data_IF_378562645781
#
_entry.id   IF_378562645781
#
_cell.length_a   1.000
_cell.length_b   1.000
_cell.length_c   1.000
_cell.angle_alpha   90.00
_cell.angle_beta   90.00
_cell.angle_gamma   90.00
#
_symmetry.space_group_name_H-M   'P 1'
#
loop_
_entity.id
_entity.type
_entity.pdbx_description
1 polymer ?
#
# COMPACT_ATOMS: atom_id res chain seq x y z
N UNK A 1 -12.46 66.41 -70.04
CA UNK A 1 -12.15 67.60 -68.94
C UNK A 1 -13.62 66.96 -68.11
N UNK A 2 -13.71 67.47 -67.09
CA UNK A 2 -14.83 67.43 -65.75
C UNK A 2 -15.29 65.93 -65.45
N UNK A 3 -14.38 64.86 -64.18
CA UNK A 3 -14.64 65.38 -63.39
C UNK A 3 -15.53 65.44 -62.74
N UNK A 4 -16.89 64.47 -61.89
CA UNK A 4 -17.01 64.72 -60.69
C UNK A 4 -17.07 63.37 -60.06
N UNK A 5 -16.42 63.18 -58.35
CA UNK A 5 -16.04 62.74 -57.35
C UNK A 5 -17.61 62.17 -56.41
N UNK A 6 -18.03 60.85 -56.48
CA UNK A 6 -19.28 60.81 -55.14
C UNK A 6 -18.91 59.34 -55.18
N UNK A 7 -18.05 58.58 -54.16
CA UNK A 7 -17.70 57.32 -53.31
C UNK A 7 -18.74 56.87 -53.14
N UNK A 8 -18.84 55.62 -53.30
CA UNK A 8 -19.70 54.55 -53.57
C UNK A 8 -20.09 54.70 -51.44
N UNK A 9 -21.68 54.33 -51.15
CA UNK A 9 -21.60 53.72 -49.67
C UNK A 9 -21.60 52.33 -49.83
N UNK A 10 -20.81 52.29 -48.19
CA UNK A 10 -21.01 50.24 -48.15
C UNK A 10 -21.85 49.59 -48.01
N UNK A 11 -21.57 48.31 -48.52
CA UNK A 11 -22.83 47.60 -48.52
C UNK A 11 -23.24 47.35 -47.02
N UNK A 12 -25.06 46.64 -47.54
CA UNK A 12 -25.34 46.01 -45.59
C UNK A 12 -24.64 44.64 -45.64
N UNK A 13 -24.73 44.54 -44.23
CA UNK A 13 -24.10 43.32 -43.96
C UNK A 13 -24.97 41.79 -44.53
N UNK A 14 -23.58 41.11 -44.10
CA UNK A 14 -24.49 39.78 -44.78
C UNK A 14 -25.26 39.02 -44.03
N UNK A 15 -25.97 38.50 -44.66
CA UNK A 15 -27.14 37.68 -43.37
C UNK A 15 -26.18 36.33 -42.85
N UNK A 16 -26.85 36.30 -41.42
CA UNK A 16 -26.33 35.18 -41.07
C UNK A 16 -26.25 33.77 -41.60
N UNK A 17 -25.14 33.01 -41.39
CA UNK A 17 -24.91 31.60 -41.64
C UNK A 17 -25.91 30.97 -41.40
N UNK A 18 -26.45 29.91 -42.49
CA UNK A 18 -27.70 28.81 -41.99
C UNK A 18 -27.48 28.09 -40.73
N UNK A 19 -28.04 27.62 -40.17
CA UNK A 19 -27.81 26.59 -39.16
C UNK A 19 -27.97 25.30 -39.01
N UNK A 20 -26.61 24.39 -38.13
CA UNK A 20 -26.27 23.39 -38.65
C UNK A 20 -27.35 22.34 -38.67
N UNK A 21 -26.81 20.90 -39.75
CA UNK A 21 -28.03 20.18 -40.10
C UNK A 21 -28.31 19.30 -38.64
N UNK A 22 -29.67 18.91 -38.54
CA UNK A 22 -30.12 18.33 -37.49
C UNK A 22 -29.52 16.50 -37.55
N UNK A 23 -29.00 16.09 -36.68
CA UNK A 23 -28.75 14.56 -36.79
C UNK A 23 -29.52 13.71 -37.20
N UNK A 24 -30.13 13.00 -38.49
CA UNK A 24 -30.73 11.98 -38.86
C UNK A 24 -31.26 11.53 -37.87
N UNK A 25 -31.98 10.64 -37.34
CA UNK A 25 -33.21 9.83 -36.48
C UNK A 25 -32.52 8.68 -36.17
N UNK A 26 -31.93 8.35 -35.04
CA UNK A 26 -31.65 7.09 -34.87
C UNK A 26 -32.73 5.67 -34.81
N UNK A 27 -32.68 4.99 -35.72
CA UNK A 27 -33.22 3.56 -35.59
C UNK A 27 -32.76 3.26 -34.54
N UNK A 28 -33.69 2.49 -33.59
CA UNK A 28 -32.75 2.21 -32.63
C UNK A 28 -32.42 0.77 -32.15
N UNK A 29 -30.80 0.24 -32.61
CA UNK A 29 -30.59 -0.64 -31.74
C UNK A 29 -30.61 -0.78 -30.60
N UNK A 30 -31.47 -1.88 -30.29
CA UNK A 30 -31.23 -2.27 -29.19
C UNK A 30 -30.26 -2.31 -28.28
N UNK A 31 -29.15 -1.59 -27.72
CA UNK A 31 -28.28 -1.96 -26.84
C UNK A 31 -28.60 -2.96 -26.03
N UNK A 32 -27.92 -4.17 -26.37
CA UNK A 32 -27.64 -5.21 -25.43
C UNK A 32 -26.65 -4.38 -24.39
N UNK A 33 -28.01 -4.19 -23.23
CA UNK A 33 -27.52 -3.67 -21.49
C UNK A 33 -26.32 -4.55 -21.54
N UNK A 34 -24.99 -4.42 -21.93
CA UNK A 34 -23.52 -5.17 -21.17
C UNK A 34 -24.38 -5.08 -19.67
N UNK A 35 -25.06 -6.03 -19.28
CA UNK A 35 -25.15 -6.55 -17.74
C UNK A 35 -23.39 -6.34 -17.21
N UNK A 36 -23.24 -5.02 -16.26
CA UNK A 36 -22.12 -5.33 -15.97
C UNK A 36 -22.10 -6.41 -15.22
N UNK A 37 -20.55 -6.91 -14.75
CA UNK A 37 -20.87 -8.23 -13.97
C UNK A 37 -20.93 -7.98 -12.72
N UNK A 38 -21.67 -8.73 -11.88
CA UNK A 38 -22.09 -8.04 -10.20
C UNK A 38 -21.23 -7.94 -9.83
N UNK A 39 -20.61 -7.02 -9.19
CA UNK A 39 -20.00 -6.48 -8.09
C UNK A 39 -19.32 -7.70 -7.33
N UNK A 40 -18.18 -8.18 -7.61
CA UNK A 40 -18.05 -9.34 -6.68
C UNK A 40 -18.29 -9.33 -4.97
N UNK A 41 -19.27 -9.68 -4.67
CA UNK A 41 -19.60 -9.07 -3.11
C UNK A 41 -18.80 -9.87 -2.45
N UNK A 42 -17.52 -9.47 -2.08
CA UNK A 42 -17.23 -10.03 -1.09
C UNK A 42 -17.21 -10.29 0.41
N UNK A 43 -17.36 -11.47 0.97
CA UNK A 43 -17.74 -11.14 2.29
C UNK A 43 -17.53 -9.93 3.18
N UNK A 44 -18.73 -9.50 3.72
CA UNK A 44 -18.29 -8.08 4.70
C UNK A 44 -17.54 -8.69 5.57
N UNK A 45 -16.43 -7.88 5.83
CA UNK A 45 -15.44 -7.48 6.66
C UNK A 45 -14.07 -8.02 6.10
N UNK A 46 -14.39 -8.67 4.99
CA UNK A 46 -13.04 -9.33 4.38
C UNK A 46 -12.14 -8.81 4.15
N UNK A 47 -10.83 -8.70 4.36
CA UNK A 47 -9.63 -7.97 3.98
C UNK A 47 -9.59 -7.95 2.14
N UNK A 48 -9.05 -6.29 1.86
CA UNK A 48 -8.43 -6.55 1.01
C UNK A 48 -6.75 -6.42 1.02
N UNK A 49 -5.93 -7.07 0.20
CA UNK A 49 -4.45 -6.65 0.99
C UNK A 49 -3.67 -6.49 -0.35
N UNK A 50 -2.79 -5.38 -0.26
CA UNK A 50 -1.36 -4.98 -1.00
C UNK A 50 -0.25 -5.27 -0.29
N UNK A 51 0.76 -5.70 -0.83
CA UNK A 51 1.78 -5.30 -0.28
C UNK A 51 3.21 -5.08 -1.32
N UNK A 52 3.88 -4.55 -0.71
CA UNK A 52 5.33 -3.81 -1.23
C UNK A 52 6.00 -4.58 -0.80
N UNK A 53 7.01 -4.81 -1.37
CA UNK A 53 8.20 -5.37 -1.05
C UNK A 53 9.48 -5.04 -1.82
N UNK A 54 10.43 -4.46 -1.17
CA UNK A 54 12.03 -3.79 -1.54
C UNK A 54 12.78 -4.86 -1.28
N UNK A 55 13.57 -4.84 -2.48
CA UNK A 55 15.13 -6.13 -2.39
C UNK A 55 15.77 -5.58 -3.52
N UNK A 56 16.72 -6.14 -3.01
CA UNK A 56 17.95 -6.24 -4.28
C UNK A 56 17.69 -7.68 -5.31
N UNK A 57 18.07 -7.46 -6.38
CA UNK A 57 17.57 -8.78 -7.55
C UNK A 57 19.16 -8.35 -8.97
N UNK A 58 19.43 -9.69 -8.52
CA UNK A 58 20.49 -10.40 -8.84
C UNK A 58 20.51 -11.31 -9.80
N UNK A 59 20.29 -11.05 -11.46
CA UNK A 59 20.15 -11.72 -12.11
C UNK A 59 21.04 -13.64 -12.42
N UNK A 60 20.58 -14.13 -12.16
CA UNK A 60 21.09 -15.48 -12.56
C UNK A 60 21.75 -15.87 -13.89
N UNK A 61 21.26 -15.50 -15.09
CA UNK A 61 20.83 -15.24 -16.49
C UNK A 61 21.60 -14.14 -16.98
N UNK A 62 22.38 -13.99 -18.13
CA UNK A 62 22.21 -12.80 -18.43
C UNK A 62 21.47 -12.24 -19.10
N UNK A 63 20.64 -13.21 -20.03
CA UNK A 63 19.16 -12.45 -20.74
C UNK A 63 18.08 -11.85 -19.90
N UNK A 64 18.61 -12.18 -18.09
CA UNK A 64 17.32 -11.12 -17.66
C UNK A 64 17.85 -10.59 -16.80
N UNK A 65 19.32 -9.56 -16.91
CA UNK A 65 19.97 -8.66 -16.83
C UNK A 65 19.53 -7.48 -17.54
N UNK A 66 19.90 -6.20 -17.38
CA UNK A 66 19.84 -4.87 -18.05
C UNK A 66 20.93 -4.10 -17.92
N UNK A 67 21.11 -2.94 -18.74
CA UNK A 67 22.26 -2.34 -18.47
C UNK A 67 21.53 -0.47 -18.10
N UNK A 68 20.55 -1.22 -17.94
CA UNK A 68 20.03 0.15 -17.13
C UNK A 68 18.51 -0.75 -15.62
N UNK A 69 18.48 -0.20 -14.53
CA UNK A 69 17.45 -0.96 -13.70
C UNK A 69 15.95 -0.90 -14.41
N UNK A 70 15.62 -0.10 -15.11
CA UNK A 70 14.89 -0.09 -16.29
C UNK A 70 14.56 -1.13 -17.15
N UNK A 71 15.64 -1.41 -17.47
CA UNK A 71 15.76 -2.93 -18.84
C UNK A 71 15.25 -3.65 -18.26
N UNK A 72 16.52 -3.84 -16.80
CA UNK A 72 16.13 -5.35 -15.88
C UNK A 72 15.24 -5.44 -15.69
N UNK A 73 14.27 -4.84 -15.21
CA UNK A 73 12.56 -4.59 -14.56
C UNK A 73 11.88 -5.05 -15.94
N UNK A 74 11.69 -4.50 -16.88
CA UNK A 74 11.34 -4.74 -18.60
C UNK A 74 11.48 -6.21 -18.24
N UNK A 75 13.16 -6.92 -18.64
CA UNK A 75 13.35 -8.23 -18.62
C UNK A 75 12.73 -8.89 -17.52
N UNK A 76 12.35 -8.80 -16.31
CA UNK A 76 11.86 -9.35 -15.27
C UNK A 76 10.36 -9.43 -15.52
N UNK A 77 9.92 -8.68 -15.82
CA UNK A 77 8.32 -8.58 -15.87
C UNK A 77 7.74 -9.51 -17.37
N UNK A 78 8.95 -9.45 -18.37
CA UNK A 78 8.44 -10.48 -19.41
C UNK A 78 9.11 -12.11 -19.76
N UNK A 79 10.08 -11.46 -18.59
CA UNK A 79 10.07 -13.55 -18.05
C UNK A 79 9.02 -14.23 -17.15
N UNK A 80 8.67 -13.12 -16.18
CA UNK A 80 7.56 -13.53 -15.18
C UNK A 80 6.52 -14.45 -15.94
N UNK A 81 5.71 -13.08 -17.32
CA UNK A 81 4.75 -13.24 -18.03
C UNK A 81 5.05 -14.38 -18.83
N UNK A 82 6.20 -14.87 -19.83
CA UNK A 82 6.46 -16.25 -19.99
C UNK A 82 6.70 -17.55 -19.41
N UNK A 83 7.26 -17.01 -18.07
CA UNK A 83 6.72 -18.14 -17.51
C UNK A 83 5.74 -18.45 -16.87
N UNK A 84 4.76 -17.98 -16.77
CA UNK A 84 3.08 -18.28 -16.19
C UNK A 84 2.52 -18.72 -17.99
N UNK A 85 2.50 -18.01 -18.79
CA UNK A 85 2.74 -18.49 -20.09
C UNK A 85 3.29 -20.47 -20.66
N UNK A 86 4.24 -20.63 -19.75
CA UNK A 86 4.92 -21.94 -20.33
C UNK A 86 4.28 -22.85 -19.16
N UNK A 87 3.87 -22.09 -18.04
CA UNK A 87 3.12 -22.91 -17.47
C UNK A 87 1.70 -23.05 -17.58
N UNK A 88 0.78 -23.07 -18.60
CA UNK A 88 -0.67 -22.89 -18.87
C UNK A 88 -0.97 -21.79 -17.87
N UNK A 89 -0.63 -21.27 -16.92
CA UNK A 89 -1.33 -20.40 -15.82
C UNK A 89 -1.45 -19.14 -15.94
N UNK A 90 -1.36 -18.83 -17.29
CA UNK A 90 -1.51 -17.35 -17.64
C UNK A 90 -2.61 -16.62 -17.62
N UNK A 91 -3.73 -17.34 -17.56
CA UNK A 91 -5.10 -16.88 -16.54
C UNK A 91 -5.28 -16.88 -15.29
N UNK A 92 -4.40 -18.17 -14.46
CA UNK A 92 -4.59 -18.48 -12.88
C UNK A 92 -3.89 -17.53 -12.30
N UNK A 93 -3.00 -16.58 -12.30
CA UNK A 93 -2.06 -15.91 -11.82
C UNK A 93 -1.96 -14.68 -12.00
N UNK A 94 -2.15 -13.56 -11.61
CA UNK A 94 -1.93 -11.65 -11.64
C UNK A 94 -0.39 -11.83 -13.08
N UNK A 95 -0.72 -11.07 -14.07
CA UNK A 95 0.70 -10.44 -14.96
C UNK A 95 1.57 -9.91 -14.00
N UNK A 96 2.76 -9.48 -14.69
CA UNK A 96 3.79 -8.39 -14.62
C UNK A 96 4.23 -7.57 -15.23
N UNK A 97 4.30 -6.28 -14.75
CA UNK A 97 4.73 -5.00 -15.53
C UNK A 97 5.90 -4.00 -15.08
N UNK A 98 7.08 -3.54 -15.57
CA UNK A 98 7.70 -2.83 -15.83
C UNK A 98 6.59 -0.94 -14.77
N UNK A 99 6.91 -0.73 -13.85
CA UNK A 99 6.25 0.63 -13.44
C UNK A 99 7.31 2.03 -13.37
N UNK A 100 8.99 1.41 -13.77
CA UNK A 100 9.71 2.66 -13.98
C UNK A 100 9.44 3.26 -15.32
N UNK A 101 9.71 4.77 -14.85
CA UNK A 101 9.14 5.52 -15.97
C UNK A 101 8.82 5.39 -17.44
N UNK A 102 7.22 4.52 -16.68
CA UNK A 102 5.82 3.78 -17.68
C UNK A 102 4.78 3.76 -17.70
N UNK A 103 4.05 4.62 -17.79
CA UNK A 103 2.44 4.58 -17.73
C UNK A 103 1.97 3.39 -18.34
N UNK A 104 1.09 3.11 -16.77
CA UNK A 104 0.14 2.27 -16.63
C UNK A 104 -1.01 2.21 -17.54
N UNK A 105 -1.68 0.87 -18.17
CA UNK A 105 -2.35 0.83 -19.23
C UNK A 105 -3.37 -0.13 -18.67
N UNK A 106 -3.21 -1.21 -18.01
CA UNK A 106 -3.89 -2.16 -17.48
C UNK A 106 -4.94 -2.08 -16.55
N UNK A 107 -5.71 -3.25 -16.12
CA UNK A 107 -6.25 -2.84 -15.17
C UNK A 107 -6.27 -2.50 -13.82
N UNK A 108 -6.11 -1.05 -12.93
CA UNK A 108 -5.72 -0.72 -11.49
C UNK A 108 -5.04 -1.78 -10.47
N UNK A 109 -4.02 -1.88 -9.95
CA UNK A 109 -3.82 -2.82 -9.04
C UNK A 109 -4.37 -4.41 -9.71
N UNK A 110 -4.15 -4.57 -10.92
CA UNK A 110 -4.84 -6.33 -11.14
C UNK A 110 -3.08 -6.99 -11.48
N UNK A 111 -2.37 -6.43 -11.64
CA UNK A 111 -1.03 -6.50 -11.73
C UNK A 111 0.22 -6.37 -10.74
N UNK A 112 1.26 -7.50 -10.82
CA UNK A 112 1.97 -7.11 -9.78
C UNK A 112 2.75 -5.53 -10.63
N UNK A 113 3.41 -4.99 -9.87
CA UNK A 113 4.24 -3.67 -10.65
C UNK A 113 5.95 -3.34 -10.15
N UNK A 114 6.70 -3.90 -10.79
CA UNK A 114 8.31 -3.38 -10.91
C UNK A 114 8.89 -2.02 -10.90
N UNK A 115 9.11 -1.59 -9.72
CA UNK A 115 8.76 -0.21 -9.73
C UNK A 115 10.75 0.45 -9.08
N UNK A 116 11.27 1.27 -8.81
CA UNK A 116 11.98 2.03 -7.99
C UNK A 116 11.76 2.77 -6.94
N UNK A 117 12.69 2.78 -5.92
CA UNK A 117 11.98 3.47 -4.87
C UNK A 117 13.61 4.06 -4.51
N UNK A 118 13.66 5.31 -4.55
CA UNK A 118 14.95 6.09 -4.00
C UNK A 118 15.27 6.33 -2.95
N UNK A 119 14.69 5.49 -2.23
CA UNK A 119 15.44 4.80 -0.30
C UNK A 119 16.15 3.75 -0.56
N UNK A 120 15.90 2.56 -1.29
CA UNK A 120 16.76 1.59 -1.99
C UNK A 120 18.20 1.43 -2.03
N UNK A 121 19.26 1.42 -1.21
CA UNK A 121 20.58 1.47 -1.26
C UNK A 121 21.28 0.37 -2.15
N UNK A 122 21.71 0.49 -3.49
CA UNK A 122 22.63 -0.24 -4.10
C UNK A 122 23.62 0.01 -4.24
N UNK A 123 24.70 -1.26 -4.13
CA UNK A 123 26.31 -1.21 -4.05
C UNK A 123 26.62 0.03 -5.26
N UNK A 124 25.77 -0.40 -6.34
CA UNK A 124 26.31 0.24 -7.64
C UNK A 124 24.94 0.36 -7.99
N UNK A 125 24.57 2.15 -8.90
CA UNK A 125 23.35 2.12 -9.59
C UNK A 125 23.30 1.55 -10.59
N UNK A 126 24.31 1.29 -11.69
CA UNK A 126 24.40 1.48 -12.72
C UNK A 126 24.77 -0.47 -13.14
N UNK A 127 24.65 -1.25 -12.31
CA UNK A 127 24.86 -2.83 -12.05
C UNK A 127 24.06 -3.65 -11.63
N UNK A 128 23.75 -4.36 -11.84
CA UNK A 128 23.30 -5.72 -10.35
C UNK A 128 24.16 -5.71 -9.26
N UNK A 129 23.61 -6.26 -8.38
CA UNK A 129 22.01 -6.30 -7.79
C UNK A 129 21.14 -4.80 -8.02
N UNK A 130 20.11 -5.10 -8.60
CA UNK A 130 19.78 -3.82 -9.07
C UNK A 130 18.26 -4.07 -7.67
N UNK A 131 18.16 -2.29 -6.98
CA UNK A 131 17.30 -2.22 -6.34
C UNK A 131 15.70 -1.75 -6.78
N UNK A 132 14.48 -3.06 -6.03
CA UNK A 132 13.63 -3.15 -7.08
C UNK A 132 12.69 -2.86 -5.69
N UNK A 133 11.45 -2.26 -6.17
CA UNK A 133 10.44 -2.20 -4.95
C UNK A 133 8.86 -3.09 -5.91
N UNK A 134 8.54 -4.30 -5.89
CA UNK A 134 7.51 -5.13 -6.21
C UNK A 134 6.49 -4.53 -5.34
N UNK A 135 5.45 -4.05 -5.81
CA UNK A 135 4.11 -4.05 -5.35
C UNK A 135 3.24 -4.88 -6.22
N UNK A 136 2.10 -5.44 -5.36
CA UNK A 136 1.19 -6.22 -5.58
C UNK A 136 0.43 -5.93 -6.37
N UNK A 137 -0.62 -7.28 -6.77
CA UNK A 137 -2.39 -6.57 -7.11
C UNK A 137 -3.03 -6.55 -5.77
N UNK A 138 -4.50 -6.05 -5.25
CA UNK A 138 -4.88 -6.20 -4.55
C UNK A 138 -5.36 -7.55 -4.49
N UNK A 139 -5.04 -8.45 -3.43
CA UNK A 139 -5.58 -9.51 -3.02
C UNK A 139 -6.78 -9.17 -2.36
N UNK A 140 -7.72 -10.94 -2.56
CA UNK A 140 -8.62 -10.91 -1.38
C UNK A 140 -8.51 -11.98 -0.16
N UNK A 141 -8.58 -11.93 1.26
CA UNK A 141 -8.28 -12.53 1.96
C UNK A 141 -10.31 -13.17 2.41
N UNK A 142 -10.72 -13.94 1.97
CA UNK A 142 -11.62 -14.69 2.35
C UNK A 142 -11.90 -16.58 2.00
N UNK A 143 -12.42 -17.06 2.78
CA UNK A 143 -12.29 -18.56 2.73
C UNK A 143 -12.23 -19.34 0.72
N UNK A 144 -11.32 -20.16 0.95
CA UNK A 144 -10.97 -20.16 -0.14
C UNK A 144 -10.56 -19.69 -1.48
N UNK A 145 -10.22 -18.17 -1.14
CA UNK A 145 -9.40 -17.17 -2.01
C UNK A 145 -7.57 -17.91 -2.21
N UNK A 146 -7.71 -17.67 -3.54
CA UNK A 146 -6.02 -18.12 -4.12
C UNK A 146 -4.97 -17.38 -3.78
N UNK A 147 -5.10 -16.26 -2.73
CA UNK A 147 -4.50 -15.24 -3.03
C UNK A 147 -3.26 -15.22 -2.40
N UNK A 148 -2.61 -16.53 -1.65
CA UNK A 148 -1.54 -16.66 -1.14
C UNK A 148 -0.58 -17.88 -2.57
N UNK A 149 -1.05 -18.60 -3.00
CA UNK A 149 -1.01 -18.90 -4.28
C UNK A 149 -0.08 -18.03 -5.49
N UNK A 150 -1.02 -16.65 -5.71
CA UNK A 150 -0.44 -15.99 -6.64
C UNK A 150 0.69 -15.34 -5.82
N UNK A 151 1.10 -14.96 -4.52
CA UNK A 151 2.19 -14.70 -4.03
C UNK A 151 3.49 -15.75 -4.06
N UNK A 152 3.31 -17.10 -3.68
CA UNK A 152 4.00 -17.57 -4.00
C UNK A 152 4.47 -18.33 -5.37
N UNK A 153 3.68 -18.09 -6.67
CA UNK A 153 4.03 -18.20 -7.79
C UNK A 153 5.10 -17.14 -8.09
N UNK A 154 4.87 -15.85 -7.77
CA UNK A 154 5.34 -14.86 -8.01
C UNK A 154 7.34 -15.13 -7.56
N UNK A 155 7.06 -15.38 -6.17
CA UNK A 155 8.60 -15.59 -5.25
C UNK A 155 8.71 -16.66 -5.42
N UNK A 156 8.58 -18.00 -6.92
CA UNK A 156 9.15 -19.36 -7.20
C UNK A 156 9.72 -18.75 -8.42
N UNK A 157 9.09 -17.99 -9.16
CA UNK A 157 9.60 -17.11 -10.56
C UNK A 157 10.85 -16.59 -9.97
N UNK A 158 10.74 -15.41 -9.00
CA UNK A 158 12.15 -14.75 -8.72
C UNK A 158 13.16 -15.81 -8.13
N UNK A 159 13.11 -16.26 -7.29
CA UNK A 159 14.09 -17.27 -6.62
C UNK A 159 14.54 -18.14 -7.23
N UNK A 160 14.05 -18.93 -8.47
CA UNK A 160 14.65 -19.52 -9.52
C UNK A 160 15.26 -19.00 -10.41
N UNK A 161 15.11 -17.57 -11.01
CA UNK A 161 15.55 -16.88 -12.17
C UNK A 161 16.70 -15.95 -11.67
N UNK A 162 16.89 -15.63 -9.91
CA UNK A 162 17.47 -14.48 -9.55
C UNK A 162 18.16 -15.02 -7.67
N UNK A 163 19.13 -14.55 -7.60
CA UNK A 163 19.51 -14.48 -6.68
C UNK A 163 19.01 -12.93 -5.41
N UNK A 164 18.16 -13.29 -4.47
CA UNK A 164 17.55 -12.20 -3.78
C UNK A 164 18.04 -11.72 -2.67
N UNK A 165 18.56 -10.61 -2.40
CA UNK A 165 19.52 -9.92 -1.20
C UNK A 165 18.45 -8.86 -0.57
N UNK A 166 18.95 -8.09 0.31
CA UNK A 166 17.93 -7.33 0.85
C UNK A 166 19.45 -6.49 1.87
N UNK A 167 19.21 -5.09 2.32
CA UNK A 167 20.09 -4.54 3.32
C UNK A 167 19.03 -3.28 4.22
N UNK A 168 19.42 -2.80 5.37
CA UNK A 168 18.71 -2.27 5.92
C UNK A 168 17.83 -0.96 5.09
N UNK A 169 18.04 -0.65 3.88
CA UNK A 169 17.24 0.11 3.16
C UNK A 169 16.17 -0.19 2.58
N UNK A 170 15.68 -1.65 3.16
CA UNK A 170 14.85 -2.33 2.60
C UNK A 170 13.80 -2.97 3.33
N UNK A 171 12.63 -2.58 2.72
CA UNK A 171 11.07 -3.16 4.15
C UNK A 171 10.42 -3.87 2.95
N UNK A 172 9.13 -4.07 3.99
CA UNK A 172 7.86 -4.23 3.55
C UNK A 172 6.60 -3.79 4.41
N UNK A 173 5.54 -3.59 3.51
CA UNK A 173 4.34 -2.70 3.52
C UNK A 173 3.41 -3.24 3.50
N UNK A 174 2.48 -3.74 4.33
CA UNK A 174 1.42 -4.02 3.79
C UNK A 174 0.00 -3.04 3.85
N UNK A 175 -0.95 -3.12 3.16
CA UNK A 175 -2.15 -2.33 2.68
C UNK A 175 -3.24 -3.25 3.12
N UNK A 176 -4.02 -2.48 4.14
CA UNK A 176 -4.97 -3.34 4.47
C UNK A 176 -6.49 -2.31 4.24
N UNK A 177 -7.28 -2.60 3.02
CA UNK A 177 -8.86 -2.65 3.12
C UNK A 177 -9.89 -3.62 3.41
N UNK A 178 -10.72 -2.60 3.96
CA UNK A 178 -12.07 -3.57 4.02
C UNK A 178 -13.47 -3.94 3.54
N UNK A 179 -13.85 -4.89 3.18
CA UNK A 179 -15.02 -4.97 2.44
C UNK A 179 -16.15 -4.55 3.05
N UNK A 180 -16.54 -3.55 2.60
CA UNK A 180 -17.92 -2.66 3.36
C UNK A 180 -17.04 -1.46 4.19
N UNK A 181 -15.92 -1.14 3.95
CA UNK A 181 -15.37 -0.04 4.43
C UNK A 181 -14.87 -0.52 5.78
N UNK A 182 -14.32 0.95 6.63
CA UNK A 182 -14.01 0.86 8.42
C UNK A 182 -15.20 2.09 8.69
N UNK A 183 -15.16 1.55 9.85
CA UNK A 183 -16.46 2.28 10.83
C UNK A 183 -15.50 2.98 11.67
N UNK A 184 -16.04 4.43 12.28
CA UNK A 184 -15.04 4.84 12.85
C UNK A 184 -14.39 4.39 14.54
N UNK A 185 -16.14 3.77 14.99
CA UNK A 185 -15.76 3.02 16.02
C UNK A 185 -14.27 1.88 15.50
N UNK A 186 -13.89 1.20 14.71
CA UNK A 186 -13.68 0.22 14.31
C UNK A 186 -11.87 1.17 14.37
N UNK A 187 -11.71 2.13 12.96
CA UNK A 187 -10.66 2.65 13.48
C UNK A 187 -9.97 3.31 14.72
N UNK A 188 -10.48 3.86 15.63
CA UNK A 188 -10.53 4.25 16.93
C UNK A 188 -10.18 2.97 17.66
N UNK A 189 -10.42 2.18 17.80
CA UNK A 189 -9.97 0.55 18.73
C UNK A 189 -8.32 0.51 17.64
N UNK A 190 -8.60 0.50 16.44
CA UNK A 190 -6.85 0.54 15.33
C UNK A 190 -6.19 1.31 16.63
N UNK A 191 -6.50 2.17 16.53
CA UNK A 191 -5.16 3.33 16.34
C UNK A 191 -4.83 3.30 18.07
N UNK A 192 -6.09 2.61 19.01
CA UNK A 192 -5.70 2.60 20.49
C UNK A 192 -4.93 1.31 20.65
N UNK A 193 -5.16 0.74 20.00
CA UNK A 193 -4.01 -0.74 19.83
C UNK A 193 -2.98 -0.43 19.42
N UNK A 194 -2.54 0.23 18.26
CA UNK A 194 -1.26 0.94 18.31
C UNK A 194 -0.43 1.74 19.07
N UNK A 195 -1.45 2.68 19.79
CA UNK A 195 -0.24 3.08 20.90
C UNK A 195 0.27 2.30 21.84
N UNK A 196 -0.91 1.53 21.87
CA UNK A 196 -0.75 0.86 23.83
C UNK A 196 0.53 -0.62 22.94
N UNK A 197 0.45 -1.26 22.05
CA UNK A 197 1.18 -2.60 21.69
C UNK A 197 2.38 -2.04 20.94
N UNK A 198 2.26 -0.89 20.66
CA UNK A 198 3.59 0.35 20.21
C UNK A 198 5.06 -0.84 20.83
N UNK A 199 5.60 -0.54 21.58
CA UNK A 199 6.91 -1.47 22.61
C UNK A 199 6.51 -2.90 22.23
N UNK A 200 5.64 -3.30 22.46
CA UNK A 200 5.79 -4.80 21.41
C UNK A 200 6.18 -4.64 20.03
N UNK A 201 5.60 -4.47 19.54
CA UNK A 201 6.59 -4.12 17.69
C UNK A 201 7.78 -3.56 18.07
N UNK A 202 7.81 -2.50 19.00
CA UNK A 202 9.55 -2.42 19.24
C UNK A 202 10.66 -3.56 19.73
N UNK A 203 9.79 -4.29 20.20
CA UNK A 203 10.44 -5.88 20.62
C UNK A 203 10.49 -6.93 19.76
N UNK A 204 9.50 -6.72 18.79
CA UNK A 204 9.99 -7.51 17.78
C UNK A 204 10.31 -7.58 15.91
N UNK A 205 10.37 -6.20 15.90
CA UNK A 205 11.11 -5.54 14.76
C UNK A 205 12.65 -5.45 15.29
N UNK A 206 13.62 -5.95 13.66
CA UNK A 206 14.98 -6.09 13.66
C UNK A 206 15.72 -4.37 14.26
N UNK A 207 16.85 -4.26 14.35
CA UNK A 207 17.60 -3.18 15.24
C UNK A 207 17.29 -2.21 14.31
N UNK A 208 17.65 -2.41 13.01
CA UNK A 208 17.78 -1.65 11.87
C UNK A 208 16.43 -1.44 10.98
N UNK A 209 14.93 -2.02 11.37
CA UNK A 209 13.61 -1.15 11.56
C UNK A 209 13.20 -0.10 12.69
N UNK A 210 13.99 -0.17 13.55
CA UNK A 210 13.79 1.52 14.98
C UNK A 210 13.93 2.47 14.54
N UNK A 211 13.41 3.07 15.04
CA UNK A 211 13.87 4.84 14.73
C UNK A 211 14.06 4.77 13.35
N UNK A 212 13.42 4.90 12.43
CA UNK A 212 13.37 4.84 10.63
C UNK A 212 12.77 6.13 10.49
N UNK A 213 13.09 7.03 9.83
CA UNK A 213 12.75 8.47 8.77
C UNK A 213 11.23 8.18 8.10
N UNK A 214 11.39 7.01 7.57
CA UNK A 214 10.21 6.50 6.69
C UNK A 214 8.97 5.63 7.40
N UNK A 215 9.31 5.04 8.34
CA UNK A 215 8.24 4.53 9.47
C UNK A 215 8.10 4.92 11.09
N UNK A 216 8.16 6.19 11.37
CA UNK A 216 8.44 6.54 12.75
C UNK A 216 7.25 5.92 13.65
N UNK A 217 7.60 6.35 14.98
CA UNK A 217 6.54 5.89 15.83
C UNK A 217 5.68 6.85 15.74
N UNK A 218 4.17 6.55 15.74
CA UNK A 218 2.99 6.65 16.01
C UNK A 218 2.35 7.75 17.06
N UNK A 219 3.01 7.19 18.38
CA UNK A 219 2.95 7.79 19.57
C UNK A 219 4.22 8.89 19.56
N UNK A 220 5.03 8.29 19.99
CA UNK A 220 6.79 8.90 20.35
C UNK A 220 6.70 9.92 19.14
N UNK A 221 6.85 10.18 18.17
CA UNK A 221 7.16 11.39 16.93
C UNK A 221 5.93 11.80 16.98
N UNK A 222 4.88 11.58 17.18
CA UNK A 222 4.00 12.28 17.00
C UNK A 222 3.24 13.50 17.98
N UNK A 223 3.28 14.48 16.92
CA UNK A 223 2.84 15.82 17.51
C UNK A 223 1.87 16.03 18.07
N UNK A 224 0.86 15.51 18.00
CA UNK A 224 -0.76 14.60 18.68
C UNK A 224 -0.19 14.16 20.28
N UNK A 225 0.63 13.41 20.41
CA UNK A 225 0.71 12.17 20.85
C UNK A 225 2.19 12.40 22.17
N UNK A 226 2.69 11.28 22.03
CA UNK A 226 4.15 11.02 22.83
C UNK A 226 5.13 12.46 22.71
N UNK A 227 5.10 13.04 21.49
CA UNK A 227 5.67 14.24 21.28
C UNK A 227 5.86 15.23 22.03
N UNK A 228 4.44 15.54 22.30
CA UNK A 228 3.72 16.63 23.69
C UNK A 228 4.22 16.12 24.75
N UNK A 229 4.77 15.24 25.44
CA UNK A 229 5.06 14.46 26.53
C UNK A 229 3.50 13.51 27.49
N UNK A 230 2.23 13.05 26.30
CA UNK A 230 1.41 12.51 26.19
C UNK A 230 1.74 11.57 26.99
N UNK A 231 0.89 10.38 28.30
CA UNK A 231 1.15 9.25 28.21
C UNK A 231 0.26 8.45 27.09
N UNK A 232 0.47 7.52 27.20
CA UNK A 232 -0.32 6.14 26.66
C UNK A 232 -1.90 6.39 26.82
N UNK A 233 -2.15 6.48 28.20
CA UNK A 233 -3.29 6.55 28.44
C UNK A 233 -3.88 7.83 27.70
N UNK A 234 -3.77 8.99 27.92
CA UNK A 234 -3.95 10.27 27.48
C UNK A 234 -4.04 9.88 25.97
N UNK A 235 -3.49 9.28 25.38
CA UNK A 235 -3.41 9.44 23.98
C UNK A 235 -4.41 8.77 23.45
N UNK A 236 -4.72 7.89 23.86
CA UNK A 236 -6.08 6.82 23.61
C UNK A 236 -7.17 7.43 23.91
N UNK A 237 -7.27 8.39 24.95
CA UNK A 237 -8.18 9.53 25.67
C UNK A 237 -8.44 10.09 24.31
N UNK A 238 -7.65 11.14 23.99
CA UNK A 238 -7.59 11.19 22.76
C UNK A 238 -8.14 11.07 21.32
N UNK A 239 -7.66 9.91 21.12
CA UNK A 239 -8.10 8.85 20.13
C UNK A 239 -9.53 8.71 20.38
N UNK A 240 -9.98 7.98 21.60
CA UNK A 240 -11.22 7.85 21.80
C UNK A 240 -12.44 9.08 21.73
N UNK A 241 -12.03 10.23 21.80
CA UNK A 241 -12.85 11.72 21.81
C UNK A 241 -12.78 12.13 20.14
N UNK A 242 -12.20 11.71 19.47
CA UNK A 242 -12.03 11.89 17.65
C UNK A 242 -13.55 11.92 17.45
N UNK A 243 -14.08 12.53 16.49
CA UNK A 243 -15.50 12.44 16.11
C UNK A 243 -15.86 12.59 14.54
N UNK A 244 -14.66 12.12 13.82
CA UNK A 244 -14.56 11.64 13.19
C UNK A 244 -13.81 11.00 12.25
N UNK A 245 -13.73 10.40 11.04
CA UNK A 245 -12.89 9.23 10.51
C UNK A 245 -11.06 10.21 10.22
N UNK A 246 -11.68 11.55 9.59
CA UNK A 246 -10.67 12.68 9.19
C UNK A 246 -10.16 13.05 9.83
N UNK A 247 -10.65 13.59 11.22
CA UNK A 247 -9.87 13.91 12.15
C UNK A 247 -8.99 12.91 13.11
N UNK A 248 -9.39 11.86 13.02
CA UNK A 248 -8.98 10.12 13.68
C UNK A 248 -7.64 10.15 12.71
N UNK A 249 -7.97 10.52 11.41
CA UNK A 249 -6.65 10.17 10.27
C UNK A 249 -5.95 10.93 10.66
N UNK A 250 -6.06 11.91 10.84
CA UNK A 250 -5.17 13.49 10.73
C UNK A 250 -4.19 13.30 12.65
N UNK A 251 -4.81 13.33 13.22
CA UNK A 251 -4.45 12.34 14.70
C UNK A 251 -3.22 11.79 14.66
N UNK A 252 -3.72 10.48 13.49
CA UNK A 252 -2.50 9.46 13.77
C UNK A 252 -1.40 9.51 12.58
N UNK A 253 -1.92 10.78 11.70
CA UNK A 253 -0.81 11.02 10.19
C UNK A 253 -1.33 12.71 10.41
N UNK A 254 -0.81 13.02 10.90
CA UNK A 254 -0.28 14.86 11.15
C UNK A 254 0.29 15.48 9.62
N UNK A 255 -0.36 16.53 9.34
CA UNK A 255 0.23 17.57 8.27
C UNK A 255 0.36 16.35 6.37
N UNK A 256 -0.56 15.69 7.07
CA UNK A 256 -1.11 14.67 5.26
C UNK A 256 0.63 13.48 5.31
N UNK A 257 1.51 13.66 6.32
CA UNK A 257 2.66 13.01 6.29
C UNK A 257 2.52 11.54 6.63
N UNK A 258 2.65 10.26 5.77
CA UNK A 258 2.74 8.97 5.71
C UNK A 258 3.86 8.25 6.17
N UNK A 259 4.89 9.14 6.44
CA UNK A 259 5.83 8.43 7.33
C UNK A 259 6.20 8.19 8.56
N UNK A 260 5.31 6.95 8.97
CA UNK A 260 4.60 6.46 10.55
C UNK A 260 4.57 5.15 10.38
N UNK A 261 4.96 4.66 11.07
CA UNK A 261 5.07 2.62 11.08
C UNK A 261 3.34 2.17 10.72
N UNK A 262 2.16 2.99 11.45
CA UNK A 262 1.31 2.60 10.68
C UNK A 262 0.72 4.15 9.90
N UNK A 263 0.21 3.87 8.73
CA UNK A 263 -0.38 5.22 7.89
C UNK A 263 -1.76 4.56 7.56
N UNK A 264 -2.36 6.11 7.69
CA UNK A 264 -3.94 5.62 7.96
C UNK A 264 -4.52 6.47 6.88
N UNK A 265 -3.26 7.86 5.43
CA UNK A 265 -3.58 8.91 4.80
C UNK A 265 -4.87 8.13 3.62
N UNK A 266 -5.06 6.76 3.35
CA UNK A 266 -6.20 6.38 2.20
C UNK A 266 -7.35 6.42 2.87
N UNK A 267 -7.58 6.62 3.90
CA UNK A 267 -8.83 6.63 4.85
C UNK A 267 -9.24 7.92 5.19
N UNK A 268 -8.56 9.08 4.28
CA UNK A 268 -9.00 10.52 4.81
C UNK A 268 -10.32 10.97 3.65
N UNK A 269 -10.52 9.86 2.74
CA UNK A 269 -12.04 10.54 1.97
C UNK A 269 -12.64 9.58 1.84
N UNK A 270 -12.26 8.61 2.18
CA UNK A 270 -13.04 7.34 1.82
C UNK A 270 -13.01 6.19 2.98
N UNK A 271 -14.19 5.88 3.50
CA UNK A 271 -13.62 4.47 4.88
C UNK A 271 -13.50 3.04 3.96
N UNK A 272 -12.97 3.15 2.08
CA UNK A 272 -13.15 1.77 1.54
C UNK A 272 -11.44 2.12 1.24
N UNK A 273 -10.79 3.23 2.03
CA UNK A 273 -8.66 3.01 1.71
C UNK A 273 -8.21 2.33 2.65
N UNK A 274 -7.01 2.48 3.23
CA UNK A 274 -6.26 1.23 3.63
C UNK A 274 -5.93 1.88 4.81
N UNK A 275 -5.67 0.74 6.08
CA UNK A 275 -4.76 1.12 6.60
C UNK A 275 -3.50 0.11 6.54
N UNK A 276 -2.54 0.98 6.43
CA UNK A 276 -1.16 0.41 5.77
C UNK A 276 0.32 0.30 7.04
N UNK A 277 0.70 -1.20 6.98
CA UNK A 277 1.86 -1.12 7.96
C UNK A 277 2.52 -1.48 7.25
N UNK A 278 4.20 0.07 7.95
CA UNK A 278 4.96 0.32 6.85
C UNK A 278 6.55 -0.18 7.76
N UNK A 279 6.67 -0.89 9.28
CA UNK A 279 7.69 -1.10 9.39
C UNK A 279 8.02 -2.69 9.13
N UNK A 280 7.25 -3.40 8.34
CA UNK A 280 7.85 -4.88 8.15
C UNK A 280 8.83 -5.26 7.94
N UNK A 281 10.58 -5.82 8.04
CA UNK A 281 11.66 -5.69 7.35
C UNK A 281 11.84 -6.23 6.15
N UNK A 282 12.92 -6.06 5.59
CA UNK A 282 12.72 -6.72 3.82
C UNK A 282 12.38 -8.23 3.55
N UNK A 283 11.34 -8.64 2.70
CA UNK A 283 11.14 -9.93 2.44
C UNK A 283 12.09 -10.41 1.35
N UNK A 284 12.74 -11.68 1.80
CA UNK A 284 13.52 -12.45 0.30
C UNK A 284 12.97 -13.73 0.07
N UNK A 285 11.96 -13.71 0.63
CA UNK A 285 11.06 -14.90 0.56
C UNK A 285 9.24 -15.27 0.61
N UNK A 286 8.71 -15.54 0.02
CA UNK A 286 7.24 -15.73 0.29
C UNK A 286 6.92 -15.95 1.62
N UNK A 287 7.74 -16.92 2.53
CA UNK A 287 7.09 -16.64 3.58
C UNK A 287 7.69 -15.60 5.11
N UNK A 288 8.10 -14.69 4.10
CA UNK A 288 8.91 -13.47 4.99
C UNK A 288 7.45 -12.39 4.81
N UNK A 289 6.90 -12.73 3.69
CA UNK A 289 5.83 -11.79 2.56
C UNK A 289 4.15 -12.20 3.77
N UNK A 290 4.23 -13.07 3.81
CA UNK A 290 2.99 -14.05 4.56
C UNK A 290 3.71 -13.57 6.42
N UNK A 291 4.18 -13.67 7.01
CA UNK A 291 4.69 -13.87 8.15
C UNK A 291 4.35 -11.55 8.30
N UNK A 292 4.95 -10.64 6.98
CA UNK A 292 4.36 -9.70 7.63
C UNK A 292 2.74 -9.28 7.08
N UNK A 293 2.07 -9.56 6.04
CA UNK A 293 0.67 -10.01 5.78
C UNK A 293 -0.35 -10.55 7.30
N UNK A 294 0.63 -11.44 7.61
CA UNK A 294 -0.47 -12.34 8.93
C UNK A 294 -0.39 -11.13 9.93
N UNK A 295 0.80 -10.93 10.45
CA UNK A 295 0.39 -9.69 11.63
C UNK A 295 -0.20 -8.48 11.47
N UNK A 296 -0.18 -8.00 10.72
CA UNK A 296 -0.83 -7.05 10.22
C UNK A 296 -2.14 -7.31 10.15
N UNK A 297 -2.49 -8.54 9.55
CA UNK A 297 -3.80 -8.35 9.34
C UNK A 297 -4.20 -9.05 10.55
N UNK A 298 -3.95 -10.14 11.44
CA UNK A 298 -4.65 -10.48 12.39
C UNK A 298 -4.58 -9.44 13.33
N UNK A 299 -3.07 -8.56 13.36
CA UNK A 299 -3.31 -7.48 14.51
C UNK A 299 -4.61 -6.40 14.34
N UNK A 300 -4.69 -6.45 13.06
CA UNK A 300 -5.78 -5.22 12.75
C UNK A 300 -7.47 -6.07 13.06
N UNK A 301 -7.67 -6.48 12.48
CA UNK A 301 -8.57 -8.07 13.22
C UNK A 301 -8.97 -7.86 14.10
N UNK A 302 -8.40 -8.85 15.08
CA UNK A 302 -7.97 -8.60 16.41
C UNK A 302 -8.50 -6.95 17.57
N UNK A 303 -7.93 -5.95 16.69
CA UNK A 303 -8.07 -4.80 17.30
C UNK A 303 -9.71 -4.36 17.11
N UNK A 304 -10.00 -4.47 15.92
CA UNK A 304 -11.55 -4.62 15.55
C UNK A 304 -12.62 -4.75 16.35
N UNK A 305 -12.03 -6.47 16.54
CA UNK A 305 -13.15 -7.43 17.50
C UNK A 305 -12.86 -7.04 19.26
N UNK A 306 -11.52 -6.75 19.60
CA UNK A 306 -11.47 -6.59 21.24
C UNK A 306 -10.64 -5.50 21.18
N UNK A 307 -10.22 -4.37 20.90
CA UNK A 307 -9.68 -3.41 21.30
C UNK A 307 -9.95 -2.23 21.78
N UNK A 308 -10.98 -2.47 22.82
CA UNK A 308 -11.80 -1.61 23.80
C UNK A 308 -10.72 -0.87 24.29
N UNK A 309 -11.08 0.12 25.13
CA UNK A 309 -9.98 0.94 26.02
C UNK A 309 -9.65 0.05 27.44
N UNK A 310 -11.29 -0.69 27.99
CA UNK A 310 -11.16 -0.85 29.47
C UNK A 310 -10.40 -2.58 29.20
N UNK A 311 -10.41 -3.10 27.72
CA UNK A 311 -9.49 -3.97 27.81
C UNK A 311 -7.88 -4.03 27.70
N UNK A 312 -7.65 -2.69 26.91
CA UNK A 312 -6.04 -2.71 26.26
C UNK A 312 -5.35 -2.07 27.76
N UNK A 313 -6.23 -2.04 28.90
CA UNK A 313 -5.43 -1.46 30.08
C UNK A 313 -5.04 -2.70 31.06
N UNK A 314 -5.57 -3.85 30.93
CA UNK A 314 -5.61 -5.19 31.24
C UNK A 314 -4.39 -6.05 30.55
N UNK A 315 -3.99 -5.66 29.22
CA UNK A 315 -3.35 -6.45 28.81
C UNK A 315 -1.68 -5.97 29.02
N UNK A 316 -0.46 -6.28 29.35
CA UNK A 316 0.67 -5.87 29.14
C UNK A 316 1.02 -5.55 27.88
N UNK A 317 1.69 -4.30 27.24
CA UNK A 317 1.90 -3.74 25.87
C UNK A 317 3.21 -4.81 25.69
N UNK A 318 3.34 -5.99 26.41
CA UNK A 318 4.55 -7.37 25.89
C UNK A 318 4.64 -7.48 24.37
N UNK A 319 5.62 -8.49 24.22
CA UNK A 319 5.40 -9.99 22.96
C UNK A 319 4.08 -10.90 23.15
N UNK A 320 4.00 -11.06 24.72
CA UNK A 320 2.97 -12.00 25.14
C UNK A 320 1.93 -11.56 25.25
N UNK A 321 1.66 -10.37 25.55
CA UNK A 321 0.19 -9.65 25.69
C UNK A 321 -0.48 -9.60 24.27
N UNK A 322 0.80 -9.11 23.05
CA UNK A 322 0.46 -8.71 21.69
C UNK A 322 -0.50 -10.26 21.27
N UNK A 323 0.34 -11.22 21.67
CA UNK A 323 0.36 -12.62 21.38
C UNK A 323 -0.95 -12.98 22.18
N UNK A 324 -1.53 -12.68 23.06
CA UNK A 324 -2.50 -12.75 23.68
C UNK A 324 -3.59 -12.49 23.26
N UNK A 325 -3.42 -11.23 23.13
CA UNK A 325 -4.49 -10.04 22.27
C UNK A 325 -4.84 -10.46 21.40
N UNK A 326 -3.95 -11.08 20.30
CA UNK A 326 -4.48 -11.63 18.85
C UNK A 326 -5.16 -13.03 18.61
N UNK A 327 -4.36 -13.76 19.95
CA UNK A 327 -5.19 -14.93 20.16
C UNK A 327 -6.72 -15.01 20.81
N UNK A 328 -6.87 -14.18 21.51
CA UNK A 328 -8.35 -13.78 22.33
C UNK A 328 -9.07 -13.62 21.18
N UNK A 329 -8.92 -12.97 20.25
CA UNK A 329 -9.44 -12.96 18.97
C UNK A 329 -10.69 -13.98 18.07
N UNK A 330 -9.80 -15.68 18.52
CA UNK A 330 -10.44 -16.67 17.75
C UNK A 330 -10.55 -16.29 16.82
N UNK A 331 -9.52 -16.05 15.91
CA UNK A 331 -9.56 -15.81 14.35
C UNK A 331 -9.53 -17.40 14.10
N UNK A 332 -10.16 -17.70 12.36
CA UNK A 332 -10.23 -18.80 11.86
C UNK A 332 -8.50 -19.14 11.51
N UNK A 333 -8.22 -20.36 11.89
CA UNK A 333 -7.04 -20.95 11.49
C UNK A 333 -6.78 -21.38 10.73
N UNK A 334 -5.91 -21.94 9.87
CA UNK A 334 -5.87 -22.92 9.13
C UNK A 334 -6.61 -23.27 7.92
N UNK A 335 -7.33 -22.04 7.54
CA UNK A 335 -8.71 -22.28 6.62
C UNK A 335 -8.25 -21.22 5.06
N UNK A 336 -8.14 -22.01 4.67
CA UNK A 336 -7.53 -22.03 3.01
C UNK A 336 -7.97 -20.41 2.42
N UNK A 337 -7.33 -19.64 2.35
CA UNK A 337 -7.85 -17.85 2.08
C UNK A 337 -7.39 -16.63 3.28
N UNK A 338 -7.80 -17.47 4.37
CA UNK A 338 -7.65 -16.51 5.56
C UNK A 338 -6.81 -16.67 6.50
N UNK A 339 -6.60 -16.49 7.56
CA UNK A 339 -5.50 -16.33 9.00
C UNK A 339 -4.85 -17.85 9.08
N UNK A 340 -3.13 -17.76 8.86
CA UNK A 340 -2.26 -19.21 9.41
C UNK A 340 -1.57 -18.72 10.22
N UNK A 341 -1.80 -19.32 11.52
CA UNK A 341 -0.96 -19.24 12.88
C UNK A 341 0.52 -19.83 12.25
N UNK A 342 0.94 -20.25 11.84
CA UNK A 342 2.16 -21.14 11.39
C UNK A 342 3.12 -19.75 10.99
N UNK A 343 2.63 -18.51 10.48
CA UNK A 343 3.41 -17.18 9.92
C UNK A 343 3.55 -16.70 11.15
N UNK A 344 2.71 -16.43 12.55
CA UNK A 344 3.11 -15.77 13.44
C UNK A 344 3.77 -16.95 14.47
N UNK A 345 3.98 -18.05 14.74
CA UNK A 345 4.52 -18.45 15.51
C UNK A 345 5.96 -19.02 14.99
N UNK A 346 6.28 -18.37 13.64
CA UNK A 346 7.83 -18.21 12.93
C UNK A 346 8.23 -16.89 13.59
N UNK A 347 7.69 -15.54 13.30
CA UNK A 347 7.47 -14.31 13.39
C UNK A 347 7.95 -14.28 15.27
N UNK A 348 7.23 -15.11 15.76
CA UNK A 348 7.77 -14.63 16.91
C UNK A 348 8.24 -15.96 18.53
N UNK A 349 9.03 -16.74 17.14
CA UNK A 349 9.74 -17.95 17.47
C UNK A 349 10.59 -17.86 18.44
N UNK A 350 11.53 -16.78 18.32
CA UNK A 350 12.68 -16.58 19.16
C UNK A 350 12.91 -14.94 20.12
N UNK A 351 11.23 -15.18 20.24
CA UNK A 351 11.32 -13.80 20.38
C UNK A 351 10.47 -13.84 22.67
N UNK A 352 10.69 -13.46 23.33
CA UNK A 352 10.85 -14.47 24.75
C UNK A 352 9.01 -13.44 25.13
N UNK A 353 7.79 -14.03 25.85
CA UNK A 353 6.92 -13.37 25.81
C UNK A 353 6.81 -11.57 26.72
N UNK A 354 7.73 -11.84 27.96
CA UNK A 354 8.20 -10.58 28.08
C UNK A 354 8.95 -9.90 27.39
N UNK A 355 8.93 -9.82 26.46
CA UNK A 355 9.87 -8.86 25.40
C UNK A 355 9.55 -7.57 25.37
N UNK A 356 9.98 -6.52 25.45
CA UNK A 356 9.49 -5.24 25.45
C UNK A 356 10.46 -4.14 25.05
N UNK A 357 10.00 -3.22 24.28
CA UNK A 357 10.70 -2.15 23.85
C UNK A 357 10.41 -0.43 23.76
N UNK A 358 10.90 0.57 24.65
CA UNK A 358 10.08 1.58 24.00
C UNK A 358 10.70 1.81 22.70
N UNK A 359 9.69 2.90 21.89
CA UNK A 359 10.35 3.46 20.81
C UNK A 359 11.33 4.71 21.55
N UNK A 360 12.67 4.57 20.45
CA UNK A 360 13.02 5.98 20.74
C UNK A 360 12.85 7.13 19.36
N UNK A 361 13.23 7.66 19.66
CA UNK A 361 12.77 9.22 18.88
C UNK A 361 13.60 9.03 17.65
N UNK A 362 12.95 9.59 16.79
CA UNK A 362 13.94 10.00 15.44
C UNK A 362 14.79 10.56 15.56
N UNK A 363 15.01 11.93 16.46
CA UNK A 363 15.92 12.54 16.81
C UNK A 363 16.08 13.43 15.50
N UNK A 364 17.26 14.19 15.58
CA UNK A 364 18.07 15.25 14.55
C UNK A 364 18.64 14.25 13.28
N UNK A 365 17.74 14.08 12.08
CA UNK A 365 18.11 13.48 11.07
C UNK A 365 19.69 14.27 10.54
N UNK A 366 20.46 13.43 9.83
CA UNK A 366 22.18 14.03 9.03
C UNK A 366 21.52 14.50 7.82
N UNK A 367 22.34 15.67 7.17
CA UNK A 367 22.06 16.30 6.09
C UNK A 367 21.78 15.19 4.83
N UNK A 368 22.39 14.41 4.97
CA UNK A 368 22.15 13.50 3.60
C UNK A 368 21.05 12.58 3.92
N UNK A 369 20.57 11.92 5.06
CA UNK A 369 19.08 11.38 5.77
C UNK A 369 18.15 12.42 4.76
N UNK A 370 18.13 13.81 5.40
CA UNK A 370 16.83 14.60 5.52
C UNK A 370 16.88 15.12 3.85
N UNK A 371 18.04 15.12 2.86
CA UNK A 371 17.91 15.39 1.98
C UNK A 371 17.01 14.03 1.13
N UNK A 372 17.96 12.77 1.33
CA UNK A 372 16.84 11.47 0.85
C UNK A 372 15.39 11.44 1.06
N UNK A 373 15.22 11.98 2.62
CA UNK A 373 13.51 12.19 3.13
C UNK A 373 12.95 13.14 1.91
N UNK A 374 13.79 14.13 1.84
CA UNK A 374 12.91 15.30 1.19
C UNK A 374 12.90 14.81 -0.48
N UNK A 375 14.06 14.46 -1.31
CA UNK A 375 13.84 13.60 -2.30
C UNK A 375 12.02 12.27 -2.52
N UNK A 376 12.44 11.12 -1.56
CA UNK A 376 11.01 10.38 -0.71
C UNK A 376 9.88 10.92 -1.12
N UNK A 377 9.78 12.14 -0.34
CA UNK A 377 8.57 12.96 -0.15
C UNK A 377 7.59 13.48 -1.86
N UNK A 378 8.83 14.20 -2.38
CA UNK A 378 8.93 14.66 -3.91
C UNK A 378 8.45 13.69 -4.47
N UNK A 379 8.74 12.31 -4.37
CA UNK A 379 8.67 11.48 -5.48
C UNK A 379 7.41 10.56 -5.74
N UNK A 380 7.01 10.69 -3.76
CA UNK A 380 6.01 10.01 -3.75
C UNK A 380 4.62 10.92 -3.64
N UNK A 381 4.91 12.31 -3.71
CA UNK A 381 3.84 13.70 -4.41
C UNK A 381 3.83 13.85 -6.32
N UNK A 382 4.88 13.64 -6.77
CA UNK A 382 4.91 13.04 -7.79
C UNK A 382 4.09 12.07 -8.50
N UNK A 383 4.67 10.78 -7.78
CA UNK A 383 3.43 9.77 -8.64
C UNK A 383 2.04 9.68 -7.89
N UNK A 384 1.71 10.48 -6.82
CA UNK A 384 0.29 10.72 -6.70
C UNK A 384 -0.42 11.58 -7.44
N UNK A 385 0.38 12.85 -7.97
CA UNK A 385 -0.19 13.74 -8.40
C UNK A 385 -0.47 12.70 -10.10
N UNK A 386 0.37 11.79 -10.74
CA UNK A 386 0.03 11.15 -11.88
C UNK A 386 -1.12 10.05 -11.73
N UNK A 387 -1.23 9.64 -10.36
CA UNK A 387 -1.87 8.55 -10.08
C UNK A 387 -3.30 9.21 -9.82
N UNK A 388 -3.92 10.32 -9.56
CA UNK A 388 -4.76 11.32 -9.46
C UNK A 388 -5.16 11.83 -10.73
N UNK A 389 -4.39 12.58 -11.62
CA UNK A 389 -4.85 12.42 -12.98
C UNK A 389 -5.11 11.44 -13.99
N UNK A 390 -4.56 10.27 -13.56
CA UNK A 390 -5.07 9.06 -14.11
C UNK A 390 -5.95 8.69 -13.55
N UNK A 391 -6.89 9.16 -12.42
CA UNK A 391 -8.00 8.81 -11.68
C UNK A 391 -9.18 9.79 -11.89
N UNK A 392 -9.14 10.56 -13.14
CA UNK A 392 -10.41 11.24 -13.08
C UNK A 392 -11.03 11.01 -13.87
N UNK A 393 -11.45 9.64 -13.87
CA UNK A 393 -13.41 8.94 -14.08
C UNK A 393 -14.07 7.97 -12.78
N UNK A 394 -14.95 8.48 -12.41
CA UNK A 394 -15.06 7.71 -10.98
C UNK A 394 -15.26 6.36 -11.20
N UNK A 395 -15.20 5.14 -10.11
CA UNK A 395 -15.35 3.76 -10.17
C UNK A 395 -15.58 3.40 -8.48
N UNK A 396 -16.62 3.89 -8.20
CA UNK A 396 -17.17 2.95 -6.74
C UNK A 396 -18.57 3.63 -7.24
N UNK A 397 -19.33 2.67 -7.69
CA UNK A 397 -20.89 2.08 -7.24
C UNK A 397 -21.07 0.67 -7.23
#
# INVERSE_FOLDING_TARGET
MGLFNRSPAPPPPAPPPPPPPQPLGQRGVAQKKATQPAAHQYPQGSFGIGVETEFLLEPRRKELNGHTIREASINAAAAYNAFLLAQGQKSDHPAMHNAIDQSYRGVKFAEWSLDSDSTIETPDRNKAPWGLENISPIFRSYENSAWREHIDTMWRFLTTNYRISANSSCGTHVHLSRAGGFTLDELKRVCQCIIHFEPAFEGILPRDRLSNEYARSNWLDNPNFGHRNLSRKESIDIIQNASSMRELVLLMNPDHDKMFGWNFLYLLNSPYGTIEFRRGAASISSSDVFMWIEIAMSFVEASIRGGRRENLAKVPATVGGLKWFIGAARLPDGVPGLYDSRYLKRLFSNIPDGAFRQPVPLGKLSPAKLAKLKNKKQEDKSKTVILSKMAQEPYWN
#
